data_IF_623431048876
#
_entry.id   IF_623431048876
#
_cell.length_a   1.000
_cell.length_b   1.000
_cell.length_c   1.000
_cell.angle_alpha   90.00
_cell.angle_beta   90.00
_cell.angle_gamma   90.00
#
_symmetry.space_group_name_H-M   'P 1'
#
loop_
_entity.id
_entity.type
_entity.pdbx_description
1 polymer ?
#
# COMPACT_ATOMS: atom_id res chain seq x y z
N UNK A 1 25.36 46.24 -47.72
CA UNK A 1 24.17 44.97 -47.89
C UNK A 1 24.80 44.24 -48.89
N UNK A 2 25.00 43.03 -48.69
CA UNK A 2 24.30 41.85 -47.80
C UNK A 2 25.09 40.70 -47.01
N UNK A 3 26.67 40.68 -47.15
CA UNK A 3 26.89 39.25 -46.47
C UNK A 3 27.40 39.60 -45.10
N UNK A 4 27.96 40.65 -44.22
CA UNK A 4 28.18 40.56 -43.00
C UNK A 4 27.01 40.60 -41.69
N UNK A 5 25.78 40.47 -41.78
CA UNK A 5 24.62 39.92 -40.94
C UNK A 5 24.34 38.96 -41.05
N UNK A 6 24.54 38.34 -41.81
CA UNK A 6 24.14 37.03 -42.17
C UNK A 6 24.85 35.76 -41.08
N UNK A 7 26.83 36.15 -41.13
CA UNK A 7 27.45 34.93 -39.84
C UNK A 7 26.76 35.31 -38.34
N UNK A 8 26.41 36.88 -38.38
CA UNK A 8 26.09 36.98 -36.82
C UNK A 8 24.93 36.81 -36.08
N UNK A 9 23.56 36.34 -37.12
CA UNK A 9 22.46 35.62 -36.71
C UNK A 9 22.51 34.33 -36.76
N UNK A 10 23.49 33.23 -36.91
CA UNK A 10 23.35 32.36 -36.87
C UNK A 10 23.48 31.73 -35.28
N UNK A 11 21.88 31.01 -34.63
CA UNK A 11 21.80 30.57 -33.56
C UNK A 11 23.20 29.26 -33.36
N UNK A 12 23.96 29.36 -32.69
CA UNK A 12 25.11 28.69 -32.69
C UNK A 12 24.38 27.07 -32.50
N UNK A 13 24.78 26.51 -33.35
CA UNK A 13 23.41 25.05 -33.46
C UNK A 13 23.31 24.30 -32.64
N UNK A 14 24.31 24.70 -31.25
CA UNK A 14 24.40 23.61 -30.34
C UNK A 14 23.71 23.79 -29.05
N UNK A 15 23.13 25.58 -28.97
CA UNK A 15 22.13 25.81 -28.61
C UNK A 15 20.99 25.75 -27.98
N UNK A 16 20.19 25.13 -28.85
CA UNK A 16 18.71 24.47 -29.23
C UNK A 16 18.75 22.95 -28.51
N UNK A 17 20.10 22.00 -29.17
CA UNK A 17 19.73 20.89 -28.71
C UNK A 17 20.58 20.35 -27.51
N UNK A 18 21.41 21.77 -26.65
CA UNK A 18 21.50 21.60 -25.42
C UNK A 18 20.51 22.38 -24.12
N UNK A 19 19.83 22.67 -24.31
CA UNK A 19 18.23 23.84 -23.59
C UNK A 19 17.47 22.34 -23.52
N UNK A 20 17.22 21.38 -25.05
CA UNK A 20 16.19 20.09 -25.15
C UNK A 20 16.48 19.09 -24.14
N UNK A 21 17.94 18.88 -24.03
CA UNK A 21 18.67 18.06 -23.14
C UNK A 21 18.51 18.53 -22.04
N UNK A 22 18.85 19.53 -21.59
CA UNK A 22 18.05 19.74 -20.32
C UNK A 22 17.04 19.92 -19.71
N UNK A 23 16.15 20.46 -20.70
CA UNK A 23 14.80 20.31 -20.85
C UNK A 23 14.37 18.59 -20.33
N UNK A 24 15.35 17.53 -21.38
CA UNK A 24 14.47 16.00 -21.22
C UNK A 24 15.07 15.55 -19.69
N UNK A 25 16.46 16.00 -19.58
CA UNK A 25 17.26 15.78 -18.04
C UNK A 25 15.74 16.24 -16.85
N UNK A 26 15.64 17.69 -16.96
CA UNK A 26 14.86 18.20 -15.97
C UNK A 26 13.48 17.60 -15.92
N UNK A 27 12.83 16.97 -16.88
CA UNK A 27 11.24 16.51 -17.16
C UNK A 27 11.65 15.19 -16.70
N UNK A 28 12.74 14.24 -16.81
CA UNK A 28 13.44 12.96 -16.13
C UNK A 28 13.46 13.07 -15.24
N UNK A 29 13.83 14.09 -14.55
CA UNK A 29 13.77 14.08 -13.04
C UNK A 29 12.65 14.45 -12.17
N UNK A 30 11.94 15.31 -12.47
CA UNK A 30 10.70 15.54 -12.66
C UNK A 30 9.61 14.42 -12.26
N UNK A 31 9.89 13.35 -13.66
CA UNK A 31 8.90 12.35 -13.47
C UNK A 31 9.86 11.15 -12.25
N UNK A 32 10.86 11.05 -11.71
CA UNK A 32 11.01 10.79 -10.64
C UNK A 32 9.59 10.22 -9.28
N UNK A 33 9.26 11.13 -9.01
CA UNK A 33 7.92 10.71 -8.38
C UNK A 33 6.99 9.50 -9.48
N UNK A 34 7.06 9.59 -10.67
CA UNK A 34 6.41 8.48 -11.36
C UNK A 34 7.78 7.01 -11.53
N UNK A 35 8.72 7.54 -10.96
CA UNK A 35 9.62 6.18 -11.14
C UNK A 35 9.28 5.21 -9.55
N UNK A 36 8.72 6.40 -8.42
CA UNK A 36 8.33 5.45 -7.81
C UNK A 36 6.89 4.92 -7.70
N UNK A 37 6.84 5.39 -8.51
CA UNK A 37 4.96 5.14 -8.73
C UNK A 37 5.04 3.98 -9.68
N UNK A 38 6.08 3.70 -10.85
CA UNK A 38 6.53 2.40 -11.36
C UNK A 38 6.94 1.36 -10.91
N UNK A 39 7.34 1.47 -9.64
CA UNK A 39 8.49 0.85 -8.79
C UNK A 39 7.65 -0.50 -7.88
N UNK A 40 6.25 -0.06 -7.89
CA UNK A 40 5.01 -0.91 -7.39
C UNK A 40 4.82 -2.16 -8.11
N UNK A 41 5.12 -2.70 -9.21
CA UNK A 41 5.27 -4.01 -10.21
C UNK A 41 5.37 -5.18 -9.29
N UNK A 42 4.77 -5.46 -8.94
CA UNK A 42 4.17 -6.54 -8.22
C UNK A 42 4.98 -6.66 -6.94
N UNK A 43 4.35 -6.10 -5.88
CA UNK A 43 5.64 -6.90 -4.62
C UNK A 43 4.72 -8.06 -4.56
N UNK A 44 5.85 -9.14 -4.26
CA UNK A 44 5.55 -10.86 -3.95
C UNK A 44 5.46 -10.62 -2.77
N UNK A 45 5.17 -11.71 -1.96
CA UNK A 45 5.10 -11.52 -0.64
C UNK A 45 6.67 -11.65 0.08
N UNK A 46 7.78 -12.29 -0.40
CA UNK A 46 9.38 -12.31 -0.36
C UNK A 46 9.47 -10.62 0.16
N UNK A 47 8.80 -9.51 -0.16
CA UNK A 47 8.96 -8.42 -0.25
C UNK A 47 8.42 -8.37 1.11
N UNK A 48 7.11 -8.35 1.39
CA UNK A 48 5.84 -8.03 2.44
C UNK A 48 6.96 -9.07 3.74
N UNK A 49 7.54 -10.01 3.46
CA UNK A 49 8.08 -10.52 4.76
C UNK A 49 9.37 -9.82 5.06
N UNK A 50 9.84 -8.91 4.12
CA UNK A 50 11.11 -8.20 4.22
C UNK A 50 10.28 -6.40 5.62
N UNK A 51 9.03 -6.07 5.67
CA UNK A 51 8.52 -5.40 6.09
C UNK A 51 8.78 -5.63 7.66
N UNK A 52 8.87 -4.26 8.06
CA UNK A 52 8.53 -3.86 9.33
C UNK A 52 6.90 -4.16 9.90
N UNK A 53 6.51 -4.23 11.27
CA UNK A 53 5.07 -4.22 11.34
C UNK A 53 4.20 -2.86 10.97
N UNK A 54 5.52 -1.62 11.36
CA UNK A 54 4.56 -0.49 10.57
C UNK A 54 4.98 -0.17 8.78
N UNK A 55 5.47 -0.85 8.04
CA UNK A 55 5.59 -0.86 6.70
C UNK A 55 4.90 -1.49 6.58
N UNK A 56 4.41 -2.90 6.80
CA UNK A 56 2.96 -4.05 6.45
C UNK A 56 1.97 -3.05 6.54
N UNK A 57 1.76 -2.23 7.76
CA UNK A 57 0.75 -1.89 8.13
C UNK A 57 0.14 -0.63 6.93
N UNK A 58 0.92 0.28 6.78
CA UNK A 58 1.00 1.32 5.26
C UNK A 58 0.86 0.87 3.95
N UNK A 59 2.07 -0.64 3.82
CA UNK A 59 1.61 -1.31 2.40
C UNK A 59 0.14 -1.87 2.49
N UNK A 60 -1.05 -2.23 3.48
CA UNK A 60 -2.16 -2.76 3.13
C UNK A 60 -2.78 -1.59 3.51
N UNK A 61 -2.27 -0.46 3.66
CA UNK A 61 -3.52 0.49 3.32
C UNK A 61 -3.40 1.33 2.12
N UNK A 62 -2.25 0.91 1.67
CA UNK A 62 -1.86 1.58 0.26
C UNK A 62 -2.84 0.75 -0.91
N UNK A 63 -2.81 -0.62 -0.34
CA UNK A 63 -3.33 -2.04 -0.95
C UNK A 63 -4.86 -1.74 -1.65
N UNK A 64 -5.39 -1.49 0.02
CA UNK A 64 -6.89 -1.11 0.13
C UNK A 64 -7.46 -0.42 -0.64
N UNK A 65 -6.43 1.46 -0.25
CA UNK A 65 -6.72 2.07 -1.23
C UNK A 65 -6.90 2.32 -2.54
N UNK A 66 -5.87 1.19 -3.16
CA UNK A 66 -5.60 1.07 -4.69
C UNK A 66 -7.12 0.07 -4.79
N UNK A 67 -7.53 -1.08 -4.50
CA UNK A 67 -8.43 -1.81 -4.62
C UNK A 67 -9.84 -1.18 -4.07
N UNK A 68 -9.66 0.31 -3.88
CA UNK A 68 -10.82 1.13 -4.22
C UNK A 68 -11.78 1.37 -3.07
N UNK A 69 -11.23 1.26 -2.11
CA UNK A 69 -11.69 1.26 -0.97
C UNK A 69 -11.10 2.51 -0.02
N UNK A 70 -12.31 2.89 0.85
CA UNK A 70 -11.50 4.31 1.86
C UNK A 70 -11.03 3.51 2.66
N UNK A 71 -9.60 4.42 3.27
CA UNK A 71 -8.97 4.13 4.24
C UNK A 71 -8.36 5.01 5.20
N UNK A 72 -8.65 4.60 6.62
CA UNK A 72 -8.53 5.64 7.43
C UNK A 72 -7.64 4.52 8.73
N UNK A 73 -6.24 5.70 8.59
CA UNK A 73 -4.92 4.88 9.68
C UNK A 73 -5.25 4.75 11.41
N UNK A 74 -5.97 3.91 11.81
CA UNK A 74 -6.49 4.29 13.10
C UNK A 74 -5.39 3.80 14.44
N UNK A 75 -4.40 3.19 13.71
CA UNK A 75 -3.20 2.45 14.98
C UNK A 75 -2.35 3.54 15.04
N UNK A 76 -1.16 3.28 16.32
CA UNK A 76 -0.56 3.80 16.98
C UNK A 76 -0.50 4.07 18.52
N UNK A 77 -0.48 4.74 19.39
CA UNK A 77 0.32 4.47 20.99
C UNK A 77 -1.34 4.39 21.33
N UNK A 78 -2.11 3.63 22.20
CA UNK A 78 -3.55 3.71 22.42
C UNK A 78 -4.60 3.08 21.45
N UNK A 79 -4.20 2.15 20.53
CA UNK A 79 -4.94 1.60 19.52
C UNK A 79 -5.58 0.79 20.38
N UNK A 80 -7.39 0.56 19.88
CA UNK A 80 -8.36 0.04 20.37
C UNK A 80 -7.95 -1.51 19.74
N UNK A 81 -7.10 -2.04 19.26
CA UNK A 81 -6.93 -3.05 18.34
C UNK A 81 -7.32 -3.70 16.78
N UNK A 82 -7.04 -2.18 16.24
CA UNK A 82 -7.07 -2.30 14.83
C UNK A 82 -5.81 -0.96 14.31
N UNK A 83 -5.45 -1.29 13.32
CA UNK A 83 -4.41 -0.64 12.52
C UNK A 83 -4.92 -0.03 11.58
N UNK A 84 -6.26 -0.23 10.61
CA UNK A 84 -7.12 0.06 9.60
C UNK A 84 -8.44 0.29 9.83
N UNK A 85 -9.57 1.12 9.71
CA UNK A 85 -10.64 1.41 8.96
C UNK A 85 -10.99 1.32 7.74
N UNK A 86 -11.18 0.45 7.08
CA UNK A 86 -11.53 0.20 5.32
C UNK A 86 -13.10 0.79 5.08
N UNK A 87 -13.50 1.27 4.72
CA UNK A 87 -14.98 1.02 4.16
C UNK A 87 -15.27 0.99 2.75
N UNK A 88 -16.31 -0.10 2.27
CA UNK A 88 -15.95 -0.26 0.89
C UNK A 88 -18.12 -0.63 0.73
N UNK A 89 -18.34 0.17 -0.27
CA UNK A 89 -19.93 0.23 -0.63
C UNK A 89 -20.55 0.44 0.75
N UNK A 90 -20.48 1.36 1.37
CA UNK A 90 -20.89 2.04 2.87
C UNK A 90 -20.94 0.81 3.97
N UNK A 91 -19.94 0.42 3.81
CA UNK A 91 -19.52 -0.91 5.09
C UNK A 91 -18.44 -0.68 5.66
N UNK A 92 -18.21 -0.78 6.77
CA UNK A 92 -16.87 -0.21 7.92
C UNK A 92 -16.46 -2.10 7.93
N UNK A 93 -15.11 -1.33 7.99
CA UNK A 93 -14.26 -2.87 8.37
C UNK A 93 -12.94 -2.62 9.14
N UNK A 94 -13.10 -3.09 10.74
CA UNK A 94 -11.85 -2.87 11.39
C UNK A 94 -10.69 -3.75 10.73
N UNK A 95 -9.70 -3.43 10.66
CA UNK A 95 -8.48 -4.12 10.55
C UNK A 95 -7.68 -4.12 10.94
N UNK A 96 -6.90 -5.55 11.42
CA UNK A 96 -6.14 -5.62 12.24
C UNK A 96 -4.83 -6.22 11.35
N UNK A 97 -3.72 -5.83 11.37
CA UNK A 97 -2.51 -6.12 10.34
C UNK A 97 -1.77 -6.75 11.40
N UNK A 98 -1.22 -7.99 11.59
CA UNK A 98 0.12 -8.87 11.89
C UNK A 98 1.27 -9.50 11.01
N UNK A 99 2.25 -8.42 10.70
CA UNK A 99 3.47 -8.95 10.05
C UNK A 99 4.19 -9.68 11.17
N UNK A 100 4.31 -11.31 10.88
CA UNK A 100 4.94 -12.19 12.01
C UNK A 100 5.42 -13.68 11.54
N UNK A 101 6.71 -13.77 11.82
CA UNK A 101 7.59 -15.30 11.55
C UNK A 101 6.98 -16.17 12.21
N UNK A 102 5.95 -15.97 13.10
CA UNK A 102 4.71 -17.57 13.42
C UNK A 102 3.48 -17.26 12.97
N UNK A 103 2.58 -18.30 13.04
CA UNK A 103 1.25 -18.00 13.26
C UNK A 103 1.11 -17.27 13.89
N UNK A 104 -0.23 -16.88 13.41
CA UNK A 104 -1.09 -15.61 14.49
C UNK A 104 -2.47 -16.58 15.10
N UNK A 105 -1.69 -16.05 16.84
CA UNK A 105 -2.67 -16.38 17.47
C UNK A 105 -4.02 -15.88 17.80
N UNK A 106 -4.99 -16.38 18.58
CA UNK A 106 -6.15 -15.56 19.08
C UNK A 106 -6.44 -14.21 19.72
N UNK A 107 -4.91 -13.64 20.14
CA UNK A 107 -5.13 -12.22 20.18
C UNK A 107 -5.40 -11.41 19.71
N UNK A 108 -4.59 -11.68 18.00
CA UNK A 108 -5.12 -10.87 17.23
C UNK A 108 -6.98 -10.99 16.89
N UNK A 109 -7.22 -11.86 17.14
CA UNK A 109 -8.81 -12.04 16.87
C UNK A 109 -9.73 -11.20 18.07
N UNK A 110 -8.91 -11.27 19.18
CA UNK A 110 -9.91 -10.24 20.88
C UNK A 110 -9.33 -9.55 20.47
N UNK A 111 -8.66 -9.06 19.74
CA UNK A 111 -8.12 -7.44 19.84
C UNK A 111 -8.67 -6.63 18.63
N UNK A 112 -9.24 -7.58 17.65
CA UNK A 112 -9.94 -6.89 16.36
C UNK A 112 -11.59 -6.74 16.40
N UNK A 113 -12.54 -7.82 17.15
CA UNK A 113 -13.60 -7.72 17.42
C UNK A 113 -14.15 -6.77 19.02
N UNK A 114 -12.53 -6.35 19.73
CA UNK A 114 -12.99 -5.28 20.44
C UNK A 114 -12.96 -3.71 19.45
N UNK A 115 -11.91 -3.80 18.71
CA UNK A 115 -11.85 -3.26 17.71
C UNK A 115 -12.96 -2.40 16.92
N UNK A 116 -13.87 -3.99 16.07
CA UNK A 116 -14.77 -3.46 15.72
C UNK A 116 -16.25 -2.47 16.08
N UNK A 117 -16.21 -3.16 17.75
CA UNK A 117 -17.17 -2.47 18.46
C UNK A 117 -16.97 -0.92 18.73
N UNK A 118 -15.54 -0.58 19.34
CA UNK A 118 -15.24 0.81 19.20
C UNK A 118 -15.23 1.49 18.47
N UNK A 119 -15.31 1.38 17.22
CA UNK A 119 -15.18 2.15 15.91
C UNK A 119 -16.43 1.75 15.34
N UNK A 120 -17.40 1.06 15.92
CA UNK A 120 -18.73 1.36 15.20
C UNK A 120 -18.45 0.82 13.64
N UNK A 121 -17.77 -0.62 13.56
CA UNK A 121 -17.77 -1.19 12.09
C UNK A 121 -18.92 -2.07 12.67
N UNK A 122 -19.24 -2.70 10.86
CA UNK A 122 -20.41 -3.51 10.60
C UNK A 122 -19.14 -4.91 10.51
N UNK A 123 -18.17 -4.98 9.99
CA UNK A 123 -17.10 -6.10 9.63
C UNK A 123 -15.90 -5.77 10.61
N UNK A 124 -15.08 -7.07 10.61
CA UNK A 124 -14.05 -7.35 11.52
C UNK A 124 -13.52 -8.38 10.66
N UNK A 125 -11.56 -8.12 10.19
CA UNK A 125 -10.62 -8.47 9.35
C UNK A 125 -9.08 -8.80 10.25
N UNK A 126 -8.67 -9.62 10.02
CA UNK A 126 -7.19 -9.50 10.79
C UNK A 126 -6.29 -10.06 8.97
N UNK A 127 -5.26 -9.56 8.93
CA UNK A 127 -4.58 -9.59 7.55
C UNK A 127 -3.10 -10.17 8.19
N UNK A 128 -2.36 -11.09 8.04
CA UNK A 128 -0.57 -11.48 7.91
C UNK A 128 -0.51 -12.08 6.67
N UNK A 129 0.88 -11.71 6.77
CA UNK A 129 1.91 -12.93 5.95
C UNK A 129 2.53 -13.46 6.22
N UNK A 130 1.78 -14.07 7.36
CA UNK A 130 2.11 -15.50 7.76
C UNK A 130 0.45 -16.84 7.62
N UNK A 131 0.51 -17.81 8.70
CA UNK A 131 -0.98 -18.42 8.91
C UNK A 131 -1.62 -17.97 9.92
N UNK A 132 -2.52 -18.84 10.61
CA UNK A 132 -3.06 -18.64 11.57
C UNK A 132 -2.99 -20.17 12.32
N UNK A 133 -2.73 -20.34 13.57
CA UNK A 133 -3.28 -21.49 14.93
C UNK A 133 -4.99 -21.68 13.95
N UNK A 134 -5.13 -22.98 14.34
CA UNK A 134 -6.34 -23.57 14.40
C UNK A 134 -7.66 -23.18 15.49
N UNK A 135 -7.13 -22.53 16.50
CA UNK A 135 -7.73 -21.58 17.76
C UNK A 135 -8.11 -20.68 17.15
N UNK A 136 -7.18 -19.65 16.51
CA UNK A 136 -7.62 -18.36 15.66
C UNK A 136 -8.61 -18.62 15.19
N UNK A 137 -8.42 -19.71 13.89
CA UNK A 137 -9.05 -20.04 13.05
C UNK A 137 -10.66 -20.28 13.60
N UNK A 138 -10.79 -20.68 14.61
CA UNK A 138 -11.86 -21.45 15.44
C UNK A 138 -12.88 -20.50 15.75
N UNK A 139 -12.31 -19.03 16.20
CA UNK A 139 -12.56 -17.83 16.97
C UNK A 139 -13.31 -16.88 16.03
N UNK A 140 -12.38 -17.08 15.03
CA UNK A 140 -12.74 -16.06 13.48
C UNK A 140 -14.03 -16.13 13.23
N UNK A 141 -14.22 -17.57 12.81
CA UNK A 141 -15.58 -18.02 12.62
C UNK A 141 -16.48 -17.83 13.10
N UNK A 142 -16.02 -18.02 15.13
CA UNK A 142 -17.28 -18.17 15.85
C UNK A 142 -17.50 -16.42 15.77
N UNK A 143 -16.97 -15.46 15.80
CA UNK A 143 -17.69 -13.68 15.99
C UNK A 143 -17.26 -13.19 14.37
N UNK A 144 -17.28 -14.27 13.87
CA UNK A 144 -17.61 -13.30 12.33
C UNK A 144 -16.47 -12.49 11.47
N UNK A 145 -14.84 -13.27 11.96
CA UNK A 145 -13.82 -11.84 11.54
C UNK A 145 -13.43 -13.15 10.10
N UNK A 146 -13.52 -11.86 9.31
CA UNK A 146 -12.57 -12.60 8.16
C UNK A 146 -10.74 -12.76 8.59
N UNK A 147 -10.04 -13.68 7.83
CA UNK A 147 -8.99 -14.01 7.76
C UNK A 147 -8.51 -13.84 6.61
N UNK A 148 -7.58 -12.88 6.43
CA UNK A 148 -6.31 -13.24 4.66
C UNK A 148 -5.30 -13.60 5.61
N UNK A 149 -4.67 -14.99 5.57
CA UNK A 149 -3.67 -15.32 5.86
C UNK A 149 -2.45 -14.88 4.25
N UNK A 150 -1.25 -15.57 4.58
CA UNK A 150 -0.69 -15.70 3.05
C UNK A 150 -1.16 -15.46 2.34
N UNK A 151 -1.74 -16.65 1.73
CA UNK A 151 -1.74 -16.94 0.21
C UNK A 151 -3.26 -16.35 0.07
N UNK A 152 -4.02 -15.89 0.60
CA UNK A 152 -5.55 -15.12 0.74
C UNK A 152 -4.27 -13.97 0.09
N UNK A 153 -3.86 -13.07 0.86
CA UNK A 153 -3.16 -11.94 0.61
C UNK A 153 -2.19 -11.50 -0.50
N UNK A 154 -1.57 -12.92 -1.04
CA UNK A 154 -0.96 -13.07 -2.53
C UNK A 154 -2.33 -13.06 -3.47
N UNK A 155 -2.88 -13.80 -3.40
CA UNK A 155 -4.11 -13.77 -3.95
C UNK A 155 -5.02 -12.88 -4.26
N UNK A 156 -4.97 -12.23 -3.49
CA UNK A 156 -5.95 -10.30 -3.51
C UNK A 156 -4.70 -9.47 -3.59
N UNK A 157 -3.46 -9.57 -4.16
CA UNK A 157 -2.39 -8.61 -4.78
C UNK A 157 -2.62 -8.91 -5.90
N UNK A 158 -2.89 -9.92 -6.08
CA UNK A 158 -2.54 -10.73 -7.75
C UNK A 158 -3.57 -10.20 -8.25
N UNK A 159 -4.60 -10.37 -7.75
CA UNK A 159 -5.97 -9.68 -8.31
C UNK A 159 -6.67 -8.52 -8.82
N UNK A 160 -5.61 -7.66 -7.62
CA UNK A 160 -5.95 -5.92 -7.95
C UNK A 160 -4.67 -5.38 -8.52
N UNK A 161 -3.38 -6.60 -8.84
CA UNK A 161 -2.21 -5.74 -10.06
C UNK A 161 -2.51 -6.27 -11.19
N UNK A 162 -3.72 -6.65 -11.71
CA UNK A 162 -4.08 -6.56 -13.08
C UNK A 162 -4.50 -5.40 -13.71
#
# INVERSE_FOLDING_TARGET
MDEAWAALMQPLPYLWPAALVIVCAALVVRLGPLRAWWAERRLGLDQVDALSGEQFERFLARFFARAGWQVEEVGGRGDFGADLIVTYQGYRTAVQAKRSASPVGVAAIQEVVGARSHYDCEYAMVVTNSHYTAAAQTLATSCGVELWDRDDLQQQIERYSR
#
